data_IF_911688110269
#
_entry.id   IF_911688110269
#
_cell.length_a   1.000
_cell.length_b   1.000
_cell.length_c   1.000
_cell.angle_alpha   90.00
_cell.angle_beta   90.00
_cell.angle_gamma   90.00
#
_symmetry.space_group_name_H-M   'P 1'
#
loop_
_entity.id
_entity.type
_entity.pdbx_description
1 polymer ?
#
# COMPACT_ATOMS: atom_id res chain seq x y z
N UNK A 1 16.73 -0.78 11.52
CA UNK A 1 17.46 0.52 10.48
C UNK A 1 17.90 0.24 9.36
N UNK A 2 19.26 -0.81 9.57
CA UNK A 2 19.74 -1.35 8.63
C UNK A 2 19.07 -2.56 7.51
N UNK A 3 18.02 -3.39 8.37
CA UNK A 3 17.07 -4.23 7.64
C UNK A 3 16.09 -3.56 6.65
N UNK A 4 15.39 -2.14 6.92
CA UNK A 4 14.40 -1.57 6.50
C UNK A 4 15.42 -0.94 5.14
N UNK A 5 16.37 -0.21 5.06
CA UNK A 5 17.75 0.16 4.30
C UNK A 5 17.46 -0.63 3.10
N UNK A 6 18.23 -1.95 3.23
CA UNK A 6 18.43 -3.07 2.46
C UNK A 6 17.22 -2.90 1.90
N UNK A 7 15.91 -2.95 2.58
CA UNK A 7 14.50 -3.61 1.41
C UNK A 7 13.96 -2.62 0.72
N UNK A 8 14.71 -1.24 1.01
CA UNK A 8 14.67 0.15 0.32
C UNK A 8 15.38 0.22 -0.90
N UNK A 9 16.60 -0.21 -0.48
CA UNK A 9 17.32 -0.37 -1.68
C UNK A 9 17.13 -1.23 -2.61
N UNK A 10 17.06 -2.29 -2.21
CA UNK A 10 16.30 -3.49 -3.18
C UNK A 10 15.04 -3.06 -4.33
N UNK A 11 13.95 -2.63 -3.24
CA UNK A 11 12.70 -1.74 -4.01
C UNK A 11 13.10 -0.85 -4.87
N UNK A 12 13.61 0.11 -4.48
CA UNK A 12 14.26 1.74 -5.70
C UNK A 12 15.41 0.40 -6.84
N UNK A 13 16.00 -0.47 -6.73
CA UNK A 13 16.82 -0.52 -7.80
C UNK A 13 16.33 -1.38 -8.97
N UNK A 14 15.02 -2.51 -8.22
CA UNK A 14 13.92 -3.27 -8.83
C UNK A 14 13.21 -2.18 -9.84
N UNK A 15 12.66 -1.21 -9.53
CA UNK A 15 11.82 0.00 -9.83
C UNK A 15 12.60 0.44 -11.24
N UNK A 16 13.68 0.87 -11.25
CA UNK A 16 14.55 1.31 -11.83
C UNK A 16 14.91 0.41 -12.87
N UNK A 17 14.97 -0.71 -12.51
CA UNK A 17 15.64 -2.38 -13.55
C UNK A 17 13.89 -2.14 -14.57
N UNK A 18 12.79 -2.07 -14.21
CA UNK A 18 11.52 -2.49 -14.67
C UNK A 18 11.56 -1.07 -16.02
N UNK A 19 11.49 -0.06 -15.28
CA UNK A 19 11.37 1.39 -16.02
C UNK A 19 12.27 1.32 -17.24
N UNK A 20 13.76 1.44 -17.17
CA UNK A 20 14.64 0.88 -18.63
C UNK A 20 14.40 -0.01 -19.25
N UNK A 21 13.77 -1.34 -18.60
CA UNK A 21 13.40 -2.23 -19.80
C UNK A 21 11.63 -1.85 -20.44
N UNK A 22 11.08 -0.92 -20.06
CA UNK A 22 9.94 -0.47 -20.74
C UNK A 22 10.09 0.61 -21.41
N UNK A 23 11.21 1.22 -21.12
CA UNK A 23 11.89 2.54 -22.49
C UNK A 23 12.53 1.74 -23.59
N UNK A 24 13.03 0.65 -23.28
CA UNK A 24 13.83 -0.22 -24.23
C UNK A 24 12.83 -0.86 -25.52
N UNK A 25 11.74 -1.42 -24.34
CA UNK A 25 10.50 -1.75 -25.40
C UNK A 25 9.51 -0.86 -26.32
N UNK A 26 9.40 0.11 -25.43
CA UNK A 26 8.51 1.50 -26.30
C UNK A 26 9.17 2.15 -27.21
N UNK A 27 10.75 1.58 -27.58
CA UNK A 27 11.34 1.92 -28.84
C UNK A 27 10.84 1.66 -29.92
N UNK A 28 10.97 -0.24 -29.22
CA UNK A 28 11.28 -1.24 -30.37
C UNK A 28 9.68 -1.56 -30.73
N UNK A 29 8.62 -0.99 -30.31
CA UNK A 29 7.66 -1.39 -30.99
C UNK A 29 6.60 -0.60 -31.73
N UNK A 30 6.37 -0.81 -32.52
CA UNK A 30 5.94 0.46 -33.72
C UNK A 30 4.22 0.45 -33.42
N UNK A 31 3.70 -0.38 -32.92
CA UNK A 31 1.95 -0.33 -32.74
C UNK A 31 1.76 0.72 -31.61
N UNK A 32 1.14 1.52 -31.60
CA UNK A 32 0.37 1.91 -29.99
C UNK A 32 -0.44 1.63 -29.13
N UNK A 33 -0.88 0.65 -29.72
CA UNK A 33 -2.40 -0.43 -28.67
C UNK A 33 -1.28 -1.59 -28.24
N UNK A 34 0.16 -2.25 -29.00
CA UNK A 34 0.74 -3.09 -28.02
C UNK A 34 1.38 -2.23 -26.85
N UNK A 35 1.80 -0.63 -26.78
CA UNK A 35 2.48 0.09 -25.83
C UNK A 35 1.55 0.55 -24.86
N UNK A 36 0.10 0.36 -24.79
CA UNK A 36 -0.58 0.84 -24.28
C UNK A 36 -1.38 -0.65 -23.10
N UNK A 37 -1.17 -1.78 -23.57
CA UNK A 37 -1.09 -2.95 -23.09
C UNK A 37 -0.44 -3.01 -22.35
N UNK A 38 0.91 -2.91 -22.79
CA UNK A 38 2.68 -3.02 -22.32
C UNK A 38 2.40 -2.08 -20.70
N UNK A 39 2.18 -0.87 -21.15
CA UNK A 39 1.75 0.17 -20.01
C UNK A 39 0.65 -0.38 -19.17
N UNK A 40 -0.18 -0.77 -19.25
CA UNK A 40 -1.61 -1.27 -18.25
C UNK A 40 -0.61 -2.49 -17.60
N UNK A 41 -0.25 -3.01 -18.06
CA UNK A 41 0.41 -4.57 -17.30
C UNK A 41 1.55 -4.15 -16.32
N UNK A 42 2.34 -2.82 -16.12
CA UNK A 42 3.41 -2.43 -15.52
C UNK A 42 3.09 -1.03 -14.75
N UNK A 43 1.80 -0.74 -14.47
CA UNK A 43 0.95 0.74 -14.23
C UNK A 43 0.51 -0.73 -13.10
N UNK A 44 1.43 -0.51 -12.22
CA UNK A 44 0.59 -1.75 -10.42
C UNK A 44 -0.41 -0.50 -10.04
N UNK A 45 -1.91 -1.23 -10.71
CA UNK A 45 -2.66 -0.74 -10.31
C UNK A 45 -2.92 -1.04 -8.40
N UNK A 46 -2.38 -0.38 -7.88
CA UNK A 46 -2.40 -0.28 -6.56
C UNK A 46 -3.48 -0.71 -6.10
N UNK A 47 -3.95 -1.72 -5.62
CA UNK A 47 -5.54 -2.01 -4.80
C UNK A 47 -5.74 -1.05 -4.83
N UNK A 48 -7.09 -0.41 -4.04
CA UNK A 48 -7.10 0.68 -3.67
C UNK A 48 -7.33 0.41 -2.00
N UNK A 49 -6.88 0.97 -1.56
CA UNK A 49 -5.85 0.21 0.07
C UNK A 49 -7.27 0.89 1.35
N UNK A 50 -7.43 -0.58 1.44
CA UNK A 50 -8.60 -0.97 2.58
C UNK A 50 -8.06 -0.33 3.77
N UNK A 51 -8.72 1.13 4.20
CA UNK A 51 -8.30 1.50 5.27
C UNK A 51 -8.32 0.66 6.42
N UNK A 52 -10.11 0.18 6.07
CA UNK A 52 -10.10 -0.71 7.43
C UNK A 52 -9.40 -1.79 7.81
N UNK A 53 -9.05 -2.39 7.03
CA UNK A 53 -8.41 -3.87 7.10
C UNK A 53 -6.73 -3.26 8.13
N UNK A 54 -6.46 -1.96 7.28
CA UNK A 54 -5.18 -1.38 7.38
C UNK A 54 -5.13 -0.85 9.09
N UNK A 55 -6.66 -0.10 9.85
CA UNK A 55 -6.59 0.29 10.77
C UNK A 55 -6.62 -0.94 11.96
N UNK A 56 -7.26 -2.10 11.45
CA UNK A 56 -7.45 -3.32 12.46
C UNK A 56 -5.81 -3.42 12.82
N UNK A 57 -5.43 -3.62 12.06
CA UNK A 57 -3.73 -4.04 12.05
C UNK A 57 -2.80 -3.02 13.03
N UNK A 58 -3.07 -1.62 12.64
CA UNK A 58 -2.56 -0.71 13.38
C UNK A 58 -3.32 -0.63 14.59
N UNK A 59 -4.44 -0.93 14.99
CA UNK A 59 -4.43 -0.95 16.23
C UNK A 59 -4.43 -2.24 17.03
N UNK A 60 -4.12 -3.27 16.64
CA UNK A 60 -3.61 -4.27 16.60
C UNK A 60 -1.59 -4.13 17.31
N UNK A 61 -1.21 -3.32 16.70
CA UNK A 61 -0.01 -2.86 16.60
C UNK A 61 0.33 -1.96 18.38
N UNK A 62 -0.95 -1.23 18.27
CA UNK A 62 -0.86 -0.11 19.26
C UNK A 62 -1.18 -0.82 20.72
N UNK A 63 -1.96 -1.73 20.64
CA UNK A 63 -2.71 -2.85 21.95
C UNK A 63 -1.14 -3.15 21.98
N UNK A 64 -0.69 -4.15 21.33
CA UNK A 64 0.58 -4.88 21.38
C UNK A 64 1.82 -3.93 22.31
N UNK A 65 1.61 -2.57 21.99
CA UNK A 65 3.16 -2.10 21.98
C UNK A 65 2.52 -1.53 23.69
N UNK A 66 1.36 -0.64 24.06
CA UNK A 66 0.84 -0.55 24.97
C UNK A 66 1.41 -1.68 26.24
N UNK A 67 0.41 -2.71 25.84
CA UNK A 67 0.58 -3.99 26.29
C UNK A 67 2.39 -4.55 27.00
N UNK A 68 3.05 -4.79 25.89
CA UNK A 68 4.23 -4.89 26.03
C UNK A 68 5.17 -3.74 27.13
N UNK A 69 5.03 -2.73 27.06
CA UNK A 69 5.24 -1.36 27.76
C UNK A 69 4.84 -2.18 29.24
N UNK A 70 3.92 -1.65 29.62
CA UNK A 70 2.98 -2.14 30.83
C UNK A 70 3.59 -3.51 31.73
N UNK A 71 3.54 -4.66 30.57
CA UNK A 71 3.90 -5.99 31.48
C UNK A 71 5.28 -6.12 31.15
N UNK A 72 6.11 -5.52 29.97
CA UNK A 72 7.57 -5.96 30.48
C UNK A 72 8.40 -4.71 30.24
N UNK A 73 8.19 -3.69 29.97
CA UNK A 73 9.39 -2.63 30.21
C UNK A 73 9.40 -1.31 31.01
N UNK A 74 8.18 -1.29 31.67
CA UNK A 74 7.93 -0.87 32.23
C UNK A 74 8.09 1.38 32.56
N UNK A 75 8.32 1.66 31.19
CA UNK A 75 9.13 2.73 30.66
C UNK A 75 8.31 4.04 30.49
N UNK A 76 6.73 3.46 30.81
CA UNK A 76 5.53 4.60 30.30
C UNK A 76 5.58 5.16 28.87
N UNK A 77 6.85 5.21 28.20
CA UNK A 77 7.12 6.03 27.07
C UNK A 77 6.24 5.51 25.96
N UNK A 78 6.73 4.22 26.29
CA UNK A 78 6.49 3.30 25.15
C UNK A 78 4.78 3.00 25.04
N UNK A 79 4.14 2.91 26.52
CA UNK A 79 2.83 3.29 26.86
C UNK A 79 1.85 4.06 25.62
N UNK A 80 2.44 5.25 25.70
CA UNK A 80 2.31 6.25 25.05
C UNK A 80 2.14 6.34 23.94
N UNK A 81 3.22 5.70 23.20
CA UNK A 81 3.28 5.43 21.49
C UNK A 81 2.34 3.98 21.15
N UNK A 82 1.98 3.10 22.01
CA UNK A 82 1.13 2.30 21.59
C UNK A 82 -0.32 3.23 21.97
N UNK A 83 -0.75 3.76 22.46
CA UNK A 83 -1.93 4.53 22.38
C UNK A 83 -1.99 5.15 21.54
N UNK A 84 -0.81 6.20 21.15
CA UNK A 84 -1.16 6.90 19.32
C UNK A 84 -1.22 6.17 18.68
N UNK A 85 -0.42 5.29 18.55
CA UNK A 85 -0.60 4.05 16.86
C UNK A 85 -1.95 3.31 17.57
N UNK A 86 -2.87 3.03 18.27
CA UNK A 86 -3.94 2.85 18.43
C UNK A 86 -5.26 3.92 17.41
N UNK A 87 -4.94 5.22 18.19
CA UNK A 87 -5.55 6.22 18.04
C UNK A 87 -5.80 6.38 16.24
N UNK A 88 -4.31 6.12 15.84
CA UNK A 88 -4.27 6.42 14.25
C UNK A 88 -5.35 5.41 13.78
N UNK A 89 -4.96 3.96 14.16
CA UNK A 89 -5.78 2.72 13.69
C UNK A 89 -7.15 3.18 13.62
N UNK A 90 -7.66 3.79 14.59
CA UNK A 90 -9.49 3.98 15.11
C UNK A 90 -9.64 5.13 13.64
N UNK A 91 -8.49 5.94 13.57
CA UNK A 91 -8.73 6.96 12.58
C UNK A 91 -8.73 6.28 11.09
N UNK A 92 -8.14 5.30 10.72
CA UNK A 92 -7.84 4.30 9.75
C UNK A 92 -9.57 3.59 9.40
N UNK A 93 -10.23 3.37 10.62
CA UNK A 93 -10.97 2.82 10.44
C UNK A 93 -12.42 3.93 10.01
N UNK A 94 -12.17 4.41 10.66
CA UNK A 94 -13.19 5.56 10.26
C UNK A 94 -13.50 6.05 8.55
N UNK A 95 -12.14 6.85 8.40
CA UNK A 95 -11.76 6.70 7.44
C UNK A 95 -12.74 5.85 5.92
N UNK A 96 -11.70 4.40 6.19
CA UNK A 96 -12.42 3.24 5.14
C UNK A 96 -14.03 3.02 5.23
N UNK A 97 -14.89 3.82 6.14
CA UNK A 97 -16.24 3.79 6.46
C UNK A 97 -16.78 5.27 5.55
N UNK A 98 -15.82 6.03 5.87
CA UNK A 98 -16.24 7.52 5.78
C UNK A 98 -15.78 7.88 3.80
N UNK A 99 -14.78 6.51 3.41
CA UNK A 99 -14.27 7.09 1.98
C UNK A 99 -14.39 5.55 1.17
N UNK A 100 -15.26 4.99 1.22
CA UNK A 100 -15.47 3.73 0.61
C UNK A 100 -15.06 3.67 -0.88
N UNK A 101 -14.44 2.23 -1.05
CA UNK A 101 -13.32 2.09 -2.27
C UNK A 101 -14.68 1.09 -3.51
N UNK A 102 -15.73 1.15 -2.74
CA UNK A 102 -16.57 0.04 -3.57
C UNK A 102 -16.37 0.93 -5.08
N UNK A 103 -16.93 1.96 -5.17
CA UNK A 103 -17.06 2.84 -6.25
C UNK A 103 -15.82 2.43 -7.16
N UNK A 104 -14.81 2.66 -6.98
CA UNK A 104 -13.71 2.15 -7.58
C UNK A 104 -14.11 1.13 -8.71
N UNK A 105 -13.54 0.04 -7.44
CA UNK A 105 -13.77 -1.50 -7.99
C UNK A 105 -15.32 -1.79 -9.01
N UNK A 106 -16.28 -0.86 -8.98
CA UNK A 106 -17.63 -1.80 -9.85
C UNK A 106 -17.32 -0.91 -11.17
N UNK A 107 -16.58 0.83 -10.84
CA UNK A 107 -16.03 1.31 -12.04
C UNK A 107 -14.94 0.64 -12.49
N UNK A 108 -14.54 -0.18 -12.72
CA UNK A 108 -13.43 -0.73 -13.55
C UNK A 108 -13.73 -2.31 -14.00
N UNK A 109 -14.72 -3.05 -12.98
CA UNK A 109 -15.22 -4.06 -13.42
C UNK A 109 -15.95 -3.64 -14.33
N UNK A 110 -17.20 -2.31 -14.85
CA UNK A 110 -18.04 -1.94 -15.48
C UNK A 110 -16.58 -1.82 -16.81
N UNK A 111 -15.90 -0.95 -16.99
CA UNK A 111 -14.58 -0.64 -18.08
C UNK A 111 -14.06 -2.32 -18.76
N UNK A 112 -14.00 -2.98 -18.00
CA UNK A 112 -13.76 -4.25 -18.63
C UNK A 112 -14.48 -4.93 -19.18
N UNK A 113 -15.78 -4.76 -18.74
CA UNK A 113 -16.74 -5.33 -18.94
C UNK A 113 -17.24 -4.99 -20.50
N UNK A 114 -17.08 -3.34 -20.54
CA UNK A 114 -17.13 -2.56 -22.18
C UNK A 114 -16.15 -2.53 -23.07
N UNK A 115 -14.95 -2.72 -22.43
CA UNK A 115 -13.53 -3.26 -23.73
C UNK A 115 -13.63 -4.65 -23.96
N UNK A 116 -14.98 -5.92 -23.77
CA UNK A 116 -14.97 -6.77 -24.50
C UNK A 116 -15.91 -7.18 -25.18
#
# INVERSE_FOLDING_TARGET
>A
VLILLVIFIYDTKNKKNRYDTLITISKNVNNPDDIKEILESLVDRKSPTDYRRSGVITIGVGVGLFLFDKFGLGTDVISGVGLLILAIGVGQIIAGYLYPIESEEINKAVEEFEKK
#
